data_IF_192686234092
#
_entry.id   IF_192686234092
#
_cell.length_a   1.000
_cell.length_b   1.000
_cell.length_c   1.000
_cell.angle_alpha   90.00
_cell.angle_beta   90.00
_cell.angle_gamma   90.00
#
_symmetry.space_group_name_H-M   'P 1'
#
loop_
_entity.id
_entity.type
_entity.pdbx_description
1 polymer ?
#
# COMPACT_ATOMS: atom_id res chain seq x y z
N UNK A 1 -2.91 2.08 1.86
CA UNK A 1 -2.96 1.20 0.34
C UNK A 1 -1.42 -0.13 1.05
N UNK A 2 -0.14 0.39 0.68
CA UNK A 2 0.74 0.17 0.30
C UNK A 2 1.39 -0.51 2.35
N UNK A 3 0.96 -0.19 2.94
CA UNK A 3 0.73 -1.05 4.50
C UNK A 3 0.51 -2.05 4.89
N UNK A 4 -1.20 -2.43 4.41
CA UNK A 4 -1.81 -3.23 4.01
C UNK A 4 -1.23 -4.59 2.87
N UNK A 5 -0.54 -3.66 2.11
CA UNK A 5 0.13 -5.00 0.77
C UNK A 5 1.64 -5.43 2.06
N UNK A 6 2.43 -4.82 2.75
CA UNK A 6 3.29 -4.69 3.12
C UNK A 6 2.55 -6.18 4.15
N UNK A 7 2.08 -5.85 5.21
CA UNK A 7 1.65 -6.52 5.91
C UNK A 7 0.80 -8.02 5.72
N UNK A 8 0.28 -7.65 4.34
CA UNK A 8 -0.29 -9.26 3.81
C UNK A 8 0.98 -9.94 3.48
N UNK A 9 2.39 -9.45 2.49
CA UNK A 9 3.04 -10.00 1.97
C UNK A 9 4.15 -10.62 3.29
N UNK A 10 4.19 -9.61 4.60
CA UNK A 10 5.03 -10.24 5.60
C UNK A 10 4.18 -11.20 6.62
N UNK A 11 2.94 -11.37 6.49
CA UNK A 11 1.94 -12.63 6.92
C UNK A 11 2.05 -13.42 6.48
N UNK A 12 2.06 -13.24 4.84
CA UNK A 12 1.63 -14.41 3.38
C UNK A 12 1.48 -16.23 4.62
N UNK A 13 2.82 -16.06 5.19
CA UNK A 13 2.52 -17.63 5.63
C UNK A 13 1.40 -17.65 6.83
N UNK A 14 1.23 -17.26 7.40
CA UNK A 14 -0.17 -17.00 8.14
C UNK A 14 -1.33 -16.96 7.63
N UNK A 15 -1.30 -15.83 6.54
CA UNK A 15 -2.68 -16.19 5.85
C UNK A 15 -2.71 -17.31 5.34
N UNK A 16 -1.95 -17.94 4.39
CA UNK A 16 -1.80 -19.05 3.93
C UNK A 16 -2.08 -20.92 4.97
N UNK A 17 -1.60 -20.51 6.24
CA UNK A 17 -1.70 -21.38 6.73
C UNK A 17 -3.11 -21.70 7.58
N UNK A 18 -3.81 -20.31 7.89
CA UNK A 18 -5.19 -20.23 8.25
C UNK A 18 -5.81 -20.94 6.98
N UNK A 19 -6.08 -20.27 5.92
CA UNK A 19 -6.60 -20.74 5.23
C UNK A 19 -6.35 -22.26 4.56
N UNK A 20 -5.38 -23.02 4.63
CA UNK A 20 -5.11 -24.12 4.48
C UNK A 20 -5.49 -25.08 5.38
N UNK A 21 -5.70 -24.47 6.80
CA UNK A 21 -6.46 -25.28 7.84
C UNK A 21 -8.32 -25.38 7.56
N UNK A 22 -8.67 -24.29 7.17
CA UNK A 22 -9.80 -24.12 6.97
C UNK A 22 -10.12 -24.53 5.96
N UNK A 23 -9.41 -24.94 4.50
CA UNK A 23 -10.20 -25.50 3.47
C UNK A 23 -10.41 -26.58 3.86
N UNK A 24 -9.31 -27.70 4.41
CA UNK A 24 -9.25 -29.02 4.44
C UNK A 24 -10.23 -29.21 5.52
N UNK A 25 -10.38 -28.54 6.96
CA UNK A 25 -11.13 -28.94 8.00
C UNK A 25 -12.86 -28.60 7.81
N UNK A 26 -12.99 -27.38 6.65
CA UNK A 26 -14.32 -26.80 6.75
C UNK A 26 -14.97 -27.06 5.60
N UNK A 27 -14.26 -26.23 4.45
CA UNK A 27 -14.61 -26.25 3.12
C UNK A 27 -15.05 -27.85 2.33
N UNK A 28 -13.42 -28.42 2.19
CA UNK A 28 -13.72 -29.89 1.74
C UNK A 28 -14.74 -31.04 2.32
N UNK A 29 -15.06 -30.61 4.07
CA UNK A 29 -15.73 -31.48 4.47
C UNK A 29 -17.01 -30.81 3.92
N UNK A 30 -17.43 -29.53 3.60
CA UNK A 30 -19.09 -29.41 3.56
C UNK A 30 -19.00 -29.83 1.81
N UNK A 31 -18.02 -29.26 0.79
CA UNK A 31 -18.10 -30.19 0.01
C UNK A 31 -18.52 -31.77 -0.73
N UNK A 32 -17.82 -32.47 0.08
CA UNK A 32 -18.13 -33.65 0.12
C UNK A 32 -19.31 -34.08 0.64
N UNK A 33 -20.03 -33.63 1.37
CA UNK A 33 -21.39 -33.63 2.20
C UNK A 33 -22.55 -33.29 1.43
N UNK A 34 -21.86 -32.13 -0.01
CA UNK A 34 -22.93 -32.04 -0.88
C UNK A 34 -23.10 -32.57 -2.05
N UNK A 35 -22.24 -33.20 -1.80
CA UNK A 35 -21.84 -34.08 -3.40
C UNK A 35 -23.04 -35.11 -3.69
N UNK A 36 -23.90 -35.54 -2.67
CA UNK A 36 -24.52 -36.66 -2.71
C UNK A 36 -26.15 -36.25 -3.54
N UNK A 37 -25.86 -34.64 -2.89
CA UNK A 37 -27.36 -33.53 -3.48
C UNK A 37 -27.48 -32.89 -4.83
N UNK A 38 -25.91 -33.52 -5.54
CA UNK A 38 -25.84 -33.01 -7.09
C UNK A 38 -26.43 -33.93 -8.14
N UNK A 39 -27.44 -33.52 -8.65
CA UNK A 39 -28.31 -34.44 -9.16
C UNK A 39 -28.26 -33.93 -10.38
N UNK A 40 -28.02 -34.54 -11.84
CA UNK A 40 -27.61 -34.04 -13.17
C UNK A 40 -26.17 -33.80 -13.71
N UNK A 41 -25.30 -34.49 -12.69
CA UNK A 41 -24.26 -34.35 -13.43
C UNK A 41 -23.39 -35.66 -14.14
N UNK A 42 -22.87 -35.63 -15.15
CA UNK A 42 -22.48 -36.40 -15.77
C UNK A 42 -21.24 -37.43 -15.01
N UNK A 43 -20.84 -37.99 -15.81
CA UNK A 43 -19.59 -38.91 -14.91
C UNK A 43 -18.24 -37.92 -14.97
N UNK A 44 -17.81 -37.51 -15.72
CA UNK A 44 -16.70 -36.26 -16.06
C UNK A 44 -16.82 -35.52 -15.50
N UNK A 45 -17.98 -35.35 -15.40
CA UNK A 45 -18.07 -33.96 -14.24
C UNK A 45 -18.25 -34.07 -12.84
N UNK A 46 -19.08 -35.69 -12.55
CA UNK A 46 -18.52 -36.29 -11.29
C UNK A 46 -17.54 -36.22 -10.87
N UNK A 47 -16.18 -36.97 -11.37
CA UNK A 47 -15.04 -37.32 -11.49
C UNK A 47 -14.26 -35.84 -11.04
N UNK A 48 -14.76 -34.68 -12.01
CA UNK A 48 -13.89 -33.44 -11.84
C UNK A 48 -14.03 -32.87 -10.53
N UNK A 49 -15.50 -33.21 -9.85
CA UNK A 49 -15.40 -32.23 -8.50
C UNK A 49 -14.81 -33.27 -7.01
N UNK A 50 -15.12 -34.37 -7.51
CA UNK A 50 -14.67 -34.91 -6.46
C UNK A 50 -13.28 -35.57 -6.42
N UNK A 51 -12.30 -35.00 -7.35
CA UNK A 51 -10.61 -35.05 -7.57
C UNK A 51 -10.63 -33.30 -6.82
N UNK A 52 -11.31 -32.47 -7.66
CA UNK A 52 -11.03 -31.35 -6.45
C UNK A 52 -11.37 -31.68 -5.04
N UNK A 53 -12.62 -32.17 -4.19
CA UNK A 53 -12.84 -32.39 -2.92
C UNK A 53 -11.55 -33.07 -2.47
N UNK A 54 -10.76 -34.09 -2.94
CA UNK A 54 -9.83 -34.72 -2.91
C UNK A 54 -8.55 -34.14 -2.33
N UNK A 55 -8.42 -32.96 -3.62
CA UNK A 55 -7.20 -32.08 -3.64
C UNK A 55 -7.24 -31.36 -2.01
N UNK A 56 -8.34 -30.16 -2.31
CA UNK A 56 -8.90 -29.77 -1.20
C UNK A 56 -8.19 -30.12 0.54
N UNK A 57 -9.10 -31.28 0.42
CA UNK A 57 -8.63 -32.22 2.10
C UNK A 57 -7.39 -32.53 2.11
N UNK A 58 -6.02 -32.49 1.13
CA UNK A 58 -4.84 -32.80 0.94
C UNK A 58 -3.95 -31.39 0.84
N UNK A 59 -4.50 -30.26 0.76
CA UNK A 59 -3.65 -28.92 0.94
C UNK A 59 -2.70 -29.01 1.99
N UNK A 60 -1.86 -28.69 1.60
CA UNK A 60 -0.39 -28.42 2.70
C UNK A 60 -0.13 -26.44 2.35
N UNK A 61 -0.05 -26.10 3.30
CA UNK A 61 0.79 -24.49 3.55
C UNK A 61 1.94 -24.37 3.13
N UNK A 62 2.59 -25.28 2.42
CA UNK A 62 4.03 -25.45 2.24
C UNK A 62 3.46 -25.19 0.65
N UNK A 63 4.38 -24.73 -0.28
CA UNK A 63 4.36 -24.87 -1.51
C UNK A 63 3.56 -25.61 -2.47
N UNK A 64 2.06 -25.31 -2.14
CA UNK A 64 1.23 -26.01 -3.34
C UNK A 64 0.91 -25.12 -4.69
N UNK A 65 0.89 -25.73 -5.90
CA UNK A 65 -0.12 -24.59 -7.08
C UNK A 65 -1.19 -25.17 -7.00
N UNK A 66 -2.35 -24.53 -6.71
CA UNK A 66 -3.83 -24.79 -6.70
C UNK A 66 -4.20 -24.08 -7.97
N UNK A 67 -3.64 -24.20 -9.08
CA UNK A 67 -3.79 -23.58 -10.53
C UNK A 67 -4.66 -24.29 -10.95
N UNK A 68 -4.21 -25.90 -11.51
CA UNK A 68 -5.10 -26.83 -11.54
C UNK A 68 -6.61 -26.99 -10.85
N UNK A 69 -6.48 -26.66 -9.76
CA UNK A 69 -7.99 -26.94 -9.21
C UNK A 69 -8.68 -25.93 -9.66
N UNK A 70 -8.21 -24.49 -9.88
CA UNK A 70 -9.06 -23.14 -10.15
C UNK A 70 -9.35 -23.23 -11.74
N UNK A 71 -8.06 -23.94 -12.36
CA UNK A 71 -8.66 -23.78 -13.59
C UNK A 71 -9.66 -25.25 -14.17
N UNK A 72 -9.74 -26.49 -12.83
CA UNK A 72 -11.06 -27.40 -13.23
C UNK A 72 -12.31 -26.62 -12.76
N UNK A 73 -12.48 -25.94 -11.89
CA UNK A 73 -13.25 -25.66 -11.57
C UNK A 73 -14.11 -24.11 -12.48
N UNK A 74 -13.23 -23.60 -13.56
CA UNK A 74 -13.30 -22.84 -14.41
C UNK A 74 -14.25 -23.54 -15.92
N UNK A 75 -13.39 -24.86 -16.17
CA UNK A 75 -13.57 -25.76 -17.15
C UNK A 75 -15.62 -26.61 -16.71
N UNK A 76 -15.74 -27.03 -15.25
CA UNK A 76 -16.70 -27.40 -14.88
C UNK A 76 -18.05 -26.25 -14.80
N UNK A 77 -17.89 -25.01 -14.71
CA UNK A 77 -18.54 -23.67 -14.52
C UNK A 77 -18.97 -23.79 -16.44
N UNK A 78 -18.08 -23.93 -17.27
CA UNK A 78 -18.07 -24.18 -19.02
C UNK A 78 -18.97 -25.14 -19.53
N UNK A 79 -18.58 -25.99 -19.00
CA UNK A 79 -19.15 -27.28 -18.98
C UNK A 79 -20.85 -27.52 -19.12
N UNK A 80 -21.06 -26.99 -17.80
CA UNK A 80 -22.32 -26.98 -17.29
C UNK A 80 -23.10 -25.80 -17.67
N UNK A 81 -22.54 -24.35 -18.01
CA UNK A 81 -23.24 -23.41 -18.51
C UNK A 81 -24.07 -23.88 -19.84
N UNK A 82 -23.88 -24.84 -20.74
CA UNK A 82 -23.88 -25.59 -21.62
C UNK A 82 -26.14 -25.52 -21.71
N UNK A 83 -26.67 -25.09 -22.41
CA UNK A 83 -28.07 -25.48 -22.62
C UNK A 83 -28.00 -26.76 -22.71
N UNK A 84 -27.43 -27.74 -23.20
CA UNK A 84 -27.31 -29.26 -23.25
C UNK A 84 -26.89 -30.11 -21.87
N UNK A 85 -26.50 -29.32 -20.99
CA UNK A 85 -26.21 -29.79 -19.77
C UNK A 85 -27.64 -30.07 -19.22
N UNK A 86 -27.27 -31.51 -18.39
CA UNK A 86 -28.08 -31.80 -17.34
C UNK A 86 -28.17 -30.99 -15.87
N UNK A 87 -27.20 -30.85 -15.72
CA UNK A 87 -26.65 -30.52 -14.49
C UNK A 87 -26.59 -28.33 -14.72
N UNK A 88 -27.98 -28.02 -13.96
CA UNK A 88 -27.92 -26.08 -13.44
C UNK A 88 -27.55 -25.83 -12.68
N UNK A 89 -26.49 -24.72 -12.51
CA UNK A 89 -25.96 -24.13 -11.57
C UNK A 89 -26.97 -23.29 -10.86
N UNK A 90 -27.63 -22.72 -11.75
CA UNK A 90 -29.71 -21.72 -10.77
C UNK A 90 -30.01 -22.88 -9.61
N UNK A 91 -30.23 -24.26 -10.06
CA UNK A 91 -31.12 -24.88 -9.29
C UNK A 91 -30.02 -25.62 -8.05
N UNK A 92 -28.85 -25.78 -7.98
CA UNK A 92 -27.75 -25.58 -7.40
C UNK A 92 -26.60 -24.66 -6.63
N UNK A 93 -27.47 -23.64 -6.38
CA UNK A 93 -27.06 -22.22 -5.64
C UNK A 93 -25.56 -22.34 -4.94
N UNK A 94 -25.60 -22.86 -3.68
CA UNK A 94 -25.16 -23.50 -2.70
C UNK A 94 -23.97 -24.00 -2.77
N UNK A 95 -23.89 -24.85 -3.70
CA UNK A 95 -22.74 -25.32 -3.77
C UNK A 95 -21.80 -24.46 -4.77
N UNK A 96 -22.25 -23.94 -5.93
CA UNK A 96 -21.42 -22.71 -6.31
C UNK A 96 -21.01 -21.63 -5.56
N UNK A 97 -21.87 -21.26 -4.33
CA UNK A 97 -21.38 -19.90 -3.32
C UNK A 97 -20.23 -21.11 -3.07
N UNK A 98 -20.15 -22.01 -2.10
CA UNK A 98 -19.55 -22.57 -1.61
C UNK A 98 -17.59 -22.69 -2.27
N UNK A 99 -18.13 -23.20 -3.59
CA UNK A 99 -16.77 -23.51 -4.28
C UNK A 99 -16.10 -22.13 -5.08
N UNK A 100 -17.18 -21.10 -5.19
CA UNK A 100 -16.57 -19.85 -4.92
C UNK A 100 -15.90 -19.33 -3.80
N UNK A 101 -16.47 -19.46 -2.81
CA UNK A 101 -15.39 -18.94 -1.37
C UNK A 101 -14.39 -20.37 -1.56
N UNK A 102 -14.58 -21.55 -1.61
CA UNK A 102 -13.29 -22.25 -1.57
C UNK A 102 -11.87 -21.95 -2.54
N UNK A 103 -12.49 -21.48 -3.67
CA UNK A 103 -11.78 -21.34 -4.65
C UNK A 103 -10.88 -19.63 -3.99
N UNK A 104 -11.43 -18.90 -3.74
CA UNK A 104 -11.22 -17.73 -2.80
C UNK A 104 -10.34 -18.01 -1.46
N UNK A 105 -10.68 -18.77 -1.25
CA UNK A 105 -9.26 -19.64 0.13
C UNK A 105 -8.10 -20.02 -0.34
N UNK A 106 -8.30 -20.69 -1.76
CA UNK A 106 -7.20 -21.53 -2.00
C UNK A 106 -6.05 -20.33 -2.50
N UNK A 107 -6.57 -19.03 -3.10
CA UNK A 107 -6.32 -17.95 -3.93
C UNK A 107 -5.18 -17.22 -2.30
N UNK A 108 -6.15 -17.48 -1.30
CA UNK A 108 -5.10 -17.00 0.18
C UNK A 108 -4.12 -17.69 0.32
N UNK A 109 -3.94 -19.76 0.02
CA UNK A 109 -2.89 -20.38 0.32
C UNK A 109 -1.74 -20.13 -0.99
N UNK A 110 -2.02 -19.75 -1.76
CA UNK A 110 -0.99 -19.85 -3.28
C UNK A 110 -0.42 -18.91 -3.83
N UNK A 111 -1.68 -18.07 -3.84
CA UNK A 111 -1.58 -16.84 -4.78
C UNK A 111 -1.78 -15.38 -4.10
N UNK A 112 -1.12 -15.25 -2.77
CA UNK A 112 -1.22 -13.98 -2.22
C UNK A 112 -0.92 -12.64 -3.14
N UNK A 113 0.46 -12.87 -3.62
CA UNK A 113 1.28 -11.80 -4.29
C UNK A 113 0.07 -11.16 -5.13
N UNK A 114 -0.14 -12.18 -5.92
CA UNK A 114 -1.45 -12.06 -7.39
C UNK A 114 -2.47 -11.31 -7.15
N UNK A 115 -3.21 -11.80 -5.75
CA UNK A 115 -4.28 -11.27 -5.36
C UNK A 115 -4.25 -9.70 -4.59
N UNK A 116 -3.19 -9.42 -4.45
CA UNK A 116 -1.93 -8.17 -3.86
C UNK A 116 -2.26 -7.05 -5.40
N UNK A 117 -1.47 -7.69 -6.51
CA UNK A 117 -1.54 -6.98 -7.92
C UNK A 117 -3.13 -6.73 -7.92
N UNK A 118 -3.75 -7.66 -8.47
CA UNK A 118 -5.02 -7.81 -9.00
C UNK A 118 -5.98 -6.75 -8.17
N UNK A 119 -5.78 -6.15 -6.71
CA UNK A 119 -6.94 -5.61 -6.33
C UNK A 119 -5.84 -4.12 -6.06
N UNK A 120 -4.46 -3.77 -5.76
CA UNK A 120 -4.25 -2.30 -5.43
C UNK A 120 -2.85 -2.24 -6.43
N UNK A 121 -2.78 -2.98 -7.89
CA UNK A 121 -2.26 -2.66 -8.77
C UNK A 121 -2.54 -0.77 -9.23
N UNK A 122 -1.39 -0.09 -9.28
CA UNK A 122 -1.40 1.27 -9.74
C UNK A 122 -0.33 1.44 -11.24
N UNK A 123 0.07 0.89 -11.60
CA UNK A 123 0.81 0.57 -12.56
C UNK A 123 0.49 1.65 -14.02
N UNK A 124 -0.57 1.74 -13.40
CA UNK A 124 -1.32 3.17 -15.19
C UNK A 124 -0.62 4.13 -14.46
N UNK A 125 -0.12 4.92 -13.20
CA UNK A 125 0.38 5.90 -13.37
C UNK A 125 1.70 5.77 -14.46
N UNK A 126 2.31 5.04 -14.31
CA UNK A 126 3.28 4.97 -15.67
C UNK A 126 2.67 5.81 -16.93
N UNK A 127 1.98 5.56 -17.53
CA UNK A 127 1.04 6.80 -18.43
C UNK A 127 0.57 7.90 -18.08
N UNK A 128 0.14 8.05 -16.81
CA UNK A 128 -0.24 9.26 -16.70
C UNK A 128 0.73 10.14 -15.83
N UNK A 129 2.00 10.27 -15.95
CA UNK A 129 2.92 10.81 -15.68
C UNK A 129 2.68 12.20 -14.97
N UNK A 130 2.38 12.35 -15.92
CA UNK A 130 1.93 14.02 -15.57
C UNK A 130 1.36 14.66 -14.39
N UNK A 131 -0.35 13.18 -14.32
CA UNK A 131 -0.96 13.20 -12.76
C UNK A 131 -0.02 12.85 -11.91
N UNK A 132 0.86 11.77 -12.06
CA UNK A 132 1.74 11.35 -10.77
C UNK A 132 2.50 12.24 -10.51
N UNK A 133 3.30 13.22 -11.10
CA UNK A 133 3.82 14.29 -10.73
C UNK A 133 3.30 15.57 -9.94
N UNK A 134 2.51 16.15 -11.07
CA UNK A 134 1.45 17.05 -9.69
C UNK A 134 1.04 16.72 -8.84
N UNK A 135 0.34 15.38 -8.13
CA UNK A 135 0.25 14.63 -7.08
C UNK A 135 1.30 14.91 -6.01
N UNK A 136 2.28 14.46 -6.78
CA UNK A 136 3.71 14.44 -5.53
C UNK A 136 4.20 15.50 -5.13
N UNK A 137 3.69 16.96 -5.95
CA UNK A 137 4.32 18.50 -5.80
C UNK A 137 3.22 19.00 -4.83
N UNK A 138 1.37 18.34 -4.92
CA UNK A 138 0.77 18.70 -4.13
C UNK A 138 0.67 18.26 -2.41
N UNK A 139 1.82 16.57 -2.80
CA UNK A 139 1.44 15.97 -1.47
C UNK A 139 2.58 16.58 -0.73
N UNK A 140 3.89 17.19 -1.30
CA UNK A 140 5.33 17.63 -0.61
C UNK A 140 4.93 19.53 -0.25
N UNK A 141 3.92 19.94 -0.77
CA UNK A 141 3.45 21.13 -0.54
C UNK A 141 2.80 21.31 1.00
N UNK A 142 1.67 20.17 1.50
CA UNK A 142 1.03 19.97 2.26
C UNK A 142 1.72 19.15 3.38
N UNK A 143 1.98 19.53 4.49
CA UNK A 143 2.86 19.41 5.73
C UNK A 143 1.90 17.68 6.23
N UNK A 144 0.65 17.75 6.14
CA UNK A 144 -0.06 16.69 6.68
C UNK A 144 0.01 15.75 5.93
N UNK A 145 0.13 15.71 4.87
CA UNK A 145 0.18 14.81 3.73
C UNK A 145 1.26 14.13 2.87
N UNK A 146 2.98 15.16 3.23
CA UNK A 146 4.17 14.90 3.23
C UNK A 146 4.73 13.79 3.66
N UNK A 147 4.41 13.09 5.12
CA UNK A 147 4.21 12.46 5.67
C UNK A 147 4.01 10.77 4.66
N UNK A 148 2.98 10.98 3.70
CA UNK A 148 3.10 10.06 2.88
C UNK A 148 3.58 10.12 1.60
N UNK A 149 4.57 10.79 1.39
CA UNK A 149 5.28 11.67 0.21
C UNK A 149 6.03 9.99 -0.17
N UNK A 150 6.61 8.90 0.42
CA UNK A 150 7.11 7.86 -0.15
C UNK A 150 6.63 7.02 -0.11
N UNK A 151 5.21 6.98 -0.79
CA UNK A 151 4.38 6.12 -1.64
C UNK A 151 3.95 6.25 -2.73
N UNK A 152 4.93 7.20 -3.27
CA UNK A 152 5.15 7.89 -4.59
C UNK A 152 6.00 6.81 -5.30
N UNK A 153 7.22 6.79 -4.16
CA UNK A 153 8.10 5.64 -4.57
C UNK A 153 8.21 4.19 -4.58
N UNK A 154 7.43 3.68 -4.01
CA UNK A 154 6.71 2.60 -3.82
C UNK A 154 5.37 2.28 -5.14
N UNK A 155 5.05 3.03 -5.72
CA UNK A 155 3.98 2.95 -6.70
C UNK A 155 5.05 2.54 -8.12
N UNK A 156 6.21 3.45 -8.26
CA UNK A 156 7.00 3.06 -9.23
C UNK A 156 6.99 1.82 -9.38
N UNK A 157 7.42 0.78 -7.87
CA UNK A 157 7.55 -0.78 -8.22
C UNK A 157 6.46 -1.09 -8.76
N UNK A 158 5.06 -0.40 -9.53
CA UNK A 158 3.96 -1.18 -9.71
C UNK A 158 4.08 -0.72 -11.26
N UNK A 159 4.91 -0.68 -11.90
CA UNK A 159 4.74 0.11 -13.49
C UNK A 159 5.40 -1.47 -14.05
N UNK A 160 6.17 -2.13 -13.33
CA UNK A 160 6.26 -3.47 -14.44
C UNK A 160 5.12 -4.76 -14.17
N UNK A 161 4.40 -3.92 -13.65
CA UNK A 161 2.90 -4.70 -13.54
C UNK A 161 2.32 -4.63 -14.64
N UNK A 162 2.39 -3.23 -15.82
CA UNK A 162 1.62 -3.02 -16.88
C UNK A 162 2.34 -3.98 -18.25
N UNK A 163 3.34 -4.69 -18.28
CA UNK A 163 4.16 -5.22 -19.34
C UNK A 163 3.29 -6.70 -19.42
N UNK A 164 3.60 -7.25 -20.69
CA UNK A 164 2.74 -8.52 -21.15
C UNK A 164 3.72 -9.01 -21.80
N UNK A 165 4.03 -9.99 -21.76
CA UNK A 165 4.70 -10.69 -22.69
C UNK A 165 4.51 -10.89 -24.37
N UNK A 166 3.33 -10.31 -24.62
CA UNK A 166 3.07 -10.01 -26.05
C UNK A 166 3.67 -8.85 -26.91
N UNK A 167 4.25 -8.35 -25.91
CA UNK A 167 4.41 -6.76 -26.23
C UNK A 167 6.17 -6.68 -25.46
N UNK A 168 7.09 -7.45 -25.70
CA UNK A 168 8.79 -7.46 -25.06
C UNK A 168 9.14 -5.77 -25.96
N UNK A 169 8.76 -5.30 -26.53
CA UNK A 169 9.91 -4.51 -26.93
C UNK A 169 9.48 -2.89 -25.96
N UNK A 170 8.31 -3.29 -25.33
CA UNK A 170 7.73 -1.98 -24.37
C UNK A 170 8.98 -2.39 -23.03
N UNK A 171 9.32 -3.34 -22.57
CA UNK A 171 9.97 -3.75 -21.39
C UNK A 171 10.61 -2.96 -20.83
N UNK A 172 11.84 -2.56 -21.31
CA UNK A 172 12.98 -1.87 -21.32
C UNK A 172 12.99 -0.51 -20.96
N UNK A 173 12.00 0.46 -21.81
CA UNK A 173 11.62 1.30 -21.19
C UNK A 173 10.65 1.75 -20.19
N UNK A 174 9.82 0.72 -20.08
CA UNK A 174 8.94 1.16 -18.97
C UNK A 174 9.79 0.82 -17.50
N UNK A 175 10.50 -0.12 -17.45
CA UNK A 175 11.53 -0.53 -16.17
C UNK A 175 12.37 0.35 -16.24
N UNK A 176 13.34 1.22 -17.28
CA UNK A 176 13.84 2.18 -16.81
C UNK A 176 13.43 3.52 -16.39
N UNK A 177 12.28 3.31 -17.25
CA UNK A 177 10.84 4.81 -16.78
C UNK A 177 10.65 4.49 -15.45
N UNK A 178 10.29 3.57 -14.79
CA UNK A 178 10.13 3.17 -13.32
C UNK A 178 11.48 3.36 -12.55
N UNK A 179 12.46 3.22 -12.64
CA UNK A 179 13.83 2.99 -12.08
C UNK A 179 14.36 4.92 -12.01
N UNK A 180 13.89 5.55 -13.26
CA UNK A 180 14.05 7.03 -13.18
C UNK A 180 13.43 8.33 -12.71
N UNK A 181 11.96 7.60 -12.28
CA UNK A 181 10.71 8.05 -11.51
C UNK A 181 11.00 7.98 -9.93
N UNK A 182 11.20 6.65 -9.74
CA UNK A 182 11.36 6.74 -8.08
C UNK A 182 13.00 7.80 -7.86
N UNK A 183 14.10 7.34 -8.58
CA UNK A 183 15.39 8.14 -8.44
C UNK A 183 14.61 9.93 -7.95
N UNK A 184 13.46 10.55 -8.87
CA UNK A 184 13.27 11.38 -8.76
C UNK A 184 12.75 12.02 -7.93
N UNK A 185 11.57 10.79 -7.66
CA UNK A 185 10.75 11.42 -6.47
C UNK A 185 11.43 11.16 -5.04
N UNK A 186 12.50 10.55 -4.68
CA UNK A 186 13.66 10.03 -3.65
C UNK A 186 14.23 11.47 -3.19
N UNK A 187 14.64 12.20 -4.53
CA UNK A 187 15.63 13.47 -4.80
C UNK A 187 14.94 14.25 -4.17
N UNK A 188 14.00 14.80 -4.92
CA UNK A 188 12.49 15.71 -4.19
C UNK A 188 12.34 15.61 -2.85
N UNK A 189 12.26 14.29 -2.15
CA UNK A 189 11.76 14.06 -0.76
C UNK A 189 13.17 14.43 -0.13
N UNK A 190 14.48 14.63 -0.63
CA UNK A 190 15.45 14.58 0.42
C UNK A 190 16.12 16.18 0.26
N UNK A 191 15.27 16.88 -0.89
CA UNK A 191 15.16 18.50 -1.37
C UNK A 191 14.71 18.72 -0.25
N UNK A 192 13.38 18.14 -0.19
CA UNK A 192 12.51 18.87 0.51
C UNK A 192 12.67 18.65 2.22
N UNK A 193 13.46 17.95 2.71
CA UNK A 193 13.69 17.25 3.92
C UNK A 193 14.94 18.50 4.20
N UNK A 194 15.80 18.74 3.42
CA UNK A 194 17.19 19.80 3.38
C UNK A 194 16.56 20.95 3.42
N UNK A 195 15.20 21.53 3.03
CA UNK A 195 14.80 23.05 2.73
C UNK A 195 14.37 23.30 4.20
N UNK A 196 13.86 21.96 4.77
CA UNK A 196 12.66 22.05 6.26
C UNK A 196 13.97 22.38 7.35
N UNK A 197 15.43 21.54 7.28
CA UNK A 197 16.81 21.04 7.97
C UNK A 197 16.97 22.55 7.64
N UNK A 198 17.40 23.39 6.63
CA UNK A 198 17.95 24.72 5.63
C UNK A 198 17.08 25.62 6.75
N UNK A 199 15.65 25.82 6.71
CA UNK A 199 14.79 26.68 7.45
C UNK A 199 15.35 26.61 8.98
N UNK A 200 14.80 25.56 10.21
CA UNK A 200 15.22 25.58 11.12
C UNK A 200 16.92 25.57 11.53
N UNK A 201 18.03 25.41 10.49
CA UNK A 201 19.20 25.63 10.83
C UNK A 201 19.30 27.48 10.69
N UNK A 202 18.85 28.19 10.19
CA UNK A 202 18.63 29.51 10.01
C UNK A 202 18.17 30.12 11.61
N UNK A 203 16.97 29.84 11.56
CA UNK A 203 16.16 30.26 12.60
C UNK A 203 16.60 30.03 13.68
N UNK A 204 17.36 28.74 14.05
CA UNK A 204 18.81 28.55 15.09
C UNK A 204 19.64 29.21 14.96
N UNK A 205 20.20 29.86 14.10
CA UNK A 205 21.31 30.76 13.73
C UNK A 205 21.06 32.38 14.67
N UNK A 206 19.60 32.96 13.67
CA UNK A 206 19.05 33.98 14.45
C UNK A 206 19.21 34.12 15.58
N UNK A 207 18.16 33.02 16.37
CA UNK A 207 18.18 33.36 17.87
C UNK A 207 19.79 32.84 18.54
N UNK A 208 20.74 32.14 17.79
CA UNK A 208 22.45 32.18 18.44
C UNK A 208 22.96 33.72 18.38
N UNK A 209 22.27 34.37 17.04
CA UNK A 209 23.08 35.98 17.28
C UNK A 209 21.90 36.83 18.40
N UNK A 210 20.87 36.32 18.61
CA UNK A 210 20.46 37.70 19.66
C UNK A 210 21.27 37.39 21.08
N UNK A 211 22.41 36.08 21.37
CA UNK A 211 23.10 35.94 22.14
C UNK A 211 24.70 36.35 22.38
N UNK A 212 24.48 37.15 21.25
CA UNK A 212 26.13 37.12 20.50
C UNK A 212 26.28 38.72 21.43
N UNK A 213 28.05 38.79 21.96
CA UNK A 213 28.39 39.99 22.74
C UNK A 213 28.05 41.40 22.35
N UNK A 214 27.81 41.18 20.72
CA UNK A 214 27.28 42.38 20.45
C UNK A 214 25.93 42.90 20.37
N UNK A 215 24.97 41.79 20.46
CA UNK A 215 23.52 42.56 20.97
C UNK A 215 23.31 42.46 22.43
N UNK A 216 24.42 42.46 23.38
CA UNK A 216 24.58 42.54 24.86
C UNK A 216 24.83 44.53 24.56
N UNK A 217 26.61 44.64 23.93
CA UNK A 217 26.36 45.95 23.55
C UNK A 217 25.37 46.84 23.42
N UNK A 218 24.61 46.44 22.49
CA UNK A 218 23.43 47.71 22.05
C UNK A 218 22.92 47.64 23.24
N UNK A 219 22.18 46.91 24.03
CA UNK A 219 21.17 47.04 25.32
C UNK A 219 22.47 48.12 26.12
N UNK A 220 23.39 47.70 26.18
CA UNK A 220 24.47 48.59 27.76
C UNK A 220 24.44 50.00 26.99
N UNK A 221 24.52 50.11 25.85
CA UNK A 221 24.47 51.57 24.93
C UNK A 221 23.51 52.20 25.28
N UNK A 222 22.03 51.92 24.26
CA UNK A 222 20.80 52.05 25.26
C UNK A 222 20.64 52.63 26.54
N UNK A 223 21.11 51.82 27.42
CA UNK A 223 20.95 51.76 29.35
C UNK A 223 21.42 53.22 29.53
N UNK A 224 22.88 52.96 28.61
CA UNK A 224 24.08 54.24 28.99
C UNK A 224 23.26 55.82 28.64
N UNK A 225 22.63 55.73 27.33
CA UNK A 225 21.81 56.92 26.81
C UNK A 225 20.88 57.43 27.45
N UNK A 226 19.65 56.12 27.83
CA UNK A 226 18.92 56.73 28.46
C UNK A 226 18.95 57.03 30.22
N UNK A 227 19.65 57.78 30.62
CA UNK A 227 20.57 58.13 31.89
C UNK A 227 20.04 57.12 32.95
N UNK A 228 20.16 55.87 32.97
CA UNK A 228 19.30 54.72 33.99
C UNK A 228 17.53 55.05 33.91
N UNK A 229 16.92 55.78 33.72
CA UNK A 229 15.47 55.35 33.20
C UNK A 229 15.34 54.21 32.27
N UNK A 230 14.28 52.96 32.87
CA UNK A 230 13.84 51.63 32.47
C UNK A 230 13.73 52.27 31.19
N UNK A 231 14.52 51.57 29.97
CA UNK A 231 14.30 52.16 28.50
C UNK A 231 12.80 50.51 28.72
N UNK A 232 12.00 51.09 27.82
CA UNK A 232 10.71 50.09 27.38
C UNK A 232 11.54 49.62 26.37
N UNK A 233 12.48 47.76 26.77
CA UNK A 233 12.81 47.37 26.11
C UNK A 233 11.72 46.72 24.86
N UNK A 234 11.54 46.95 23.47
CA UNK A 234 10.73 46.94 22.82
C UNK A 234 11.65 45.39 22.18
N UNK A 235 12.65 45.06 22.41
CA UNK A 235 13.38 44.20 21.93
C UNK A 235 13.51 42.79 23.06
N UNK A 236 12.61 41.99 22.64
CA UNK A 236 12.06 40.65 23.14
C UNK A 236 13.63 40.01 23.76
N UNK A 237 14.16 40.11 25.07
CA UNK A 237 14.81 39.17 25.57
C UNK A 237 15.00 37.86 24.88
N UNK A 238 16.42 37.20 24.74
CA UNK A 238 16.24 36.37 24.40
C UNK A 238 15.47 35.00 25.21
N UNK A 239 14.62 34.10 24.86
CA UNK A 239 13.80 32.84 25.63
C UNK A 239 12.49 33.05 25.75
N UNK A 240 12.10 34.61 25.57
CA UNK A 240 10.70 34.70 25.24
C UNK A 240 9.55 34.13 24.31
N UNK A 241 10.44 34.34 22.91
CA UNK A 241 10.15 33.07 21.84
C UNK A 241 9.78 31.86 22.05
N UNK A 242 10.20 31.35 23.22
CA UNK A 242 9.98 30.07 23.85
C UNK A 242 9.22 29.89 24.88
N UNK A 243 8.50 30.84 25.01
CA UNK A 243 7.18 30.56 26.09
C UNK A 243 6.01 31.34 25.35
N UNK A 244 5.31 29.71 25.21
CA UNK A 244 4.37 29.62 25.09
C UNK A 244 2.84 29.51 25.76
N UNK A 245 1.52 30.67 25.11
CA UNK A 245 0.34 30.50 25.89
C UNK A 245 -0.19 29.46 25.02
N UNK A 246 -0.72 29.76 24.16
CA UNK A 246 -1.59 28.90 23.25
C UNK A 246 -0.84 28.09 22.02
N UNK A 247 -0.98 26.93 21.59
CA UNK A 247 -0.83 25.70 20.49
C UNK A 247 -1.66 26.34 19.23
N UNK A 248 -2.26 27.00 19.18
CA UNK A 248 -3.23 27.38 17.99
C UNK A 248 -2.47 29.04 17.81
N UNK A 249 -1.30 29.65 18.48
CA UNK A 249 -0.46 30.64 17.88
C UNK A 249 0.58 29.56 16.83
N UNK A 250 0.09 29.23 15.75
CA UNK A 250 1.60 28.46 15.57
C UNK A 250 2.63 29.45 14.87
N UNK A 251 3.86 29.36 15.17
CA UNK A 251 5.31 29.99 15.08
C UNK A 251 5.90 29.57 13.77
N UNK A 252 6.36 30.06 13.04
CA UNK A 252 7.89 29.82 12.02
C UNK A 252 8.39 28.44 12.15
N UNK A 253 8.73 28.48 13.60
CA UNK A 253 9.17 26.93 13.78
C UNK A 253 8.35 25.39 14.63
N UNK A 254 6.89 25.96 14.21
CA UNK A 254 5.97 24.98 14.32
C UNK A 254 6.09 24.68 13.36
N UNK A 255 6.34 25.18 12.10
CA UNK A 255 5.88 25.05 10.80
C UNK A 255 6.46 23.98 10.25
#
# INVERSE_FOLDING_TARGET
MIDLQNLMLKHAGLIARYHSQYVQKCDAVALDEMLPTLVGLSERESILIQTAVEELQNISSDTCDLRGLRMDWFRFQAAVSMNTSQFKMSAHREFVYMMNTTIFHTKMVDSVPDMIKDTCDLSLYCFYFTQFDTQLNQTLSLPIQSRYAIAFAHICNHFIHALHDFCPEEHDDIVERSLSHCNAVLDRLAVRVAEVIGRMTNDELILAQKLSPQACANCVSHAYQANGARVNEADTMPGVESYRVNREEVTEADK
#
